data_IF_341736576735
#
_entry.id   IF_341736576735
#
_cell.length_a   1.000
_cell.length_b   1.000
_cell.length_c   1.000
_cell.angle_alpha   90.00
_cell.angle_beta   90.00
_cell.angle_gamma   90.00
#
_symmetry.space_group_name_H-M   'P 1'
#
loop_
_entity.id
_entity.type
_entity.pdbx_description
1 polymer ?
#
# COMPACT_ATOMS: atom_id res chain seq x y z
N UNK A 1 -12.53 14.23 -20.83
CA UNK A 1 -12.75 15.10 -19.50
C UNK A 1 -10.67 14.47 -18.84
N UNK A 2 -10.31 15.40 -18.53
CA UNK A 2 -9.25 15.61 -17.32
C UNK A 2 -9.20 14.67 -15.95
N UNK A 3 -7.94 14.27 -15.83
CA UNK A 3 -7.94 13.66 -15.04
C UNK A 3 -7.23 14.35 -13.35
N UNK A 4 -8.67 14.33 -12.53
CA UNK A 4 -8.15 14.55 -11.41
C UNK A 4 -6.63 14.14 -10.61
N UNK A 5 -6.03 15.11 -10.60
CA UNK A 5 -4.83 14.75 -9.83
C UNK A 5 -4.95 14.23 -8.00
N UNK A 6 -4.29 13.13 -8.12
CA UNK A 6 -4.36 12.73 -5.95
C UNK A 6 -3.81 14.00 -5.21
N UNK A 7 -2.42 14.79 -6.20
CA UNK A 7 -2.12 15.54 -5.29
C UNK A 7 -2.34 16.54 -5.07
N UNK A 8 -3.63 17.09 -6.37
CA UNK A 8 -4.51 18.82 -6.50
C UNK A 8 -5.59 18.26 -5.33
N UNK A 9 -6.25 16.84 -4.89
CA UNK A 9 -7.02 16.17 -3.93
C UNK A 9 -7.06 16.38 -3.01
N UNK A 10 -5.75 15.61 -2.43
CA UNK A 10 -5.21 15.83 -0.93
C UNK A 10 -4.18 16.94 -0.64
N UNK A 11 -3.30 17.60 -1.55
CA UNK A 11 -2.59 18.74 -1.04
C UNK A 11 -1.17 17.77 -0.70
N UNK A 12 -0.71 16.64 -1.43
CA UNK A 12 0.32 15.76 -1.30
C UNK A 12 1.41 15.62 -1.83
N UNK A 13 2.09 15.77 -1.70
CA UNK A 13 3.57 15.60 -2.45
C UNK A 13 3.53 13.91 -2.55
N UNK A 14 3.32 13.72 -3.53
CA UNK A 14 3.16 11.92 -3.93
C UNK A 14 4.03 11.17 -4.78
N UNK A 15 5.14 10.31 -3.96
CA UNK A 15 6.01 9.59 -4.70
C UNK A 15 5.54 8.20 -5.01
N UNK A 16 6.25 7.24 -6.04
CA UNK A 16 5.85 5.76 -6.19
C UNK A 16 6.78 5.43 -6.81
N UNK A 17 6.88 4.09 -5.85
CA UNK A 17 8.13 3.25 -5.77
C UNK A 17 7.48 1.96 -6.75
N UNK A 18 7.60 1.57 -8.19
CA UNK A 18 7.05 0.41 -8.77
C UNK A 18 7.76 0.01 -9.67
N UNK A 19 8.18 -1.34 -9.99
CA UNK A 19 9.01 -1.67 -10.93
C UNK A 19 7.93 -1.90 -12.21
N UNK A 20 6.76 -2.61 -11.74
CA UNK A 20 6.20 -2.46 -12.86
C UNK A 20 5.59 -1.10 -13.92
N UNK A 21 5.43 -0.98 -15.43
CA UNK A 21 5.44 0.30 -15.92
C UNK A 21 4.42 0.86 -16.45
N UNK A 22 3.55 0.08 -16.29
CA UNK A 22 1.92 0.33 -16.01
C UNK A 22 1.63 1.00 -14.84
N UNK A 23 2.10 1.04 -13.51
CA UNK A 23 1.61 1.79 -12.16
C UNK A 23 2.84 2.86 -12.05
N UNK A 24 3.56 2.81 -13.03
CA UNK A 24 4.43 4.34 -13.06
C UNK A 24 3.83 4.92 -13.92
N UNK A 25 3.33 4.33 -14.87
CA UNK A 25 2.32 4.80 -16.10
C UNK A 25 1.01 5.77 -15.96
N UNK A 26 0.41 5.18 -14.62
CA UNK A 26 -0.54 5.63 -13.69
C UNK A 26 -0.56 6.58 -12.59
N UNK A 27 0.88 6.11 -12.04
CA UNK A 27 0.91 7.66 -11.11
C UNK A 27 0.99 8.67 -11.78
N UNK A 28 2.10 8.45 -12.76
CA UNK A 28 2.24 9.79 -13.46
C UNK A 28 0.73 10.38 -13.86
N UNK A 29 -0.40 9.99 -14.25
CA UNK A 29 -1.46 10.08 -14.92
C UNK A 29 -2.16 11.27 -13.37
N UNK A 30 -1.73 11.02 -12.44
CA UNK A 30 -2.97 11.41 -11.07
C UNK A 30 -1.79 12.43 -10.33
N UNK A 31 -0.56 12.51 -11.26
CA UNK A 31 -0.19 13.77 -10.14
C UNK A 31 1.41 13.00 -9.24
N UNK A 32 1.47 11.85 -9.24
CA UNK A 32 2.75 11.52 -8.31
C UNK A 32 3.81 11.03 -9.19
N UNK A 33 5.27 11.56 -8.49
CA UNK A 33 6.59 11.36 -9.09
C UNK A 33 6.96 10.24 -9.08
N UNK A 34 7.74 9.66 -10.16
CA UNK A 34 8.13 8.08 -10.06
C UNK A 34 9.41 7.97 -9.50
N UNK A 35 9.65 7.29 -8.07
CA UNK A 35 10.93 7.20 -7.86
C UNK A 35 11.57 5.66 -8.03
N UNK A 36 12.57 6.07 -8.77
CA UNK A 36 13.58 5.18 -9.31
C UNK A 36 13.74 4.29 -8.16
N UNK A 37 13.73 2.71 -8.55
CA UNK A 37 14.43 1.46 -7.49
C UNK A 37 15.22 0.47 -8.49
N UNK A 38 15.89 -0.42 -7.84
CA UNK A 38 15.79 -1.90 -8.65
C UNK A 38 14.84 -2.49 -8.81
N UNK A 39 14.90 -4.05 -8.99
CA UNK A 39 14.12 -4.59 -9.45
C UNK A 39 13.62 -5.88 -7.93
N UNK A 40 14.64 -5.60 -7.26
CA UNK A 40 14.59 -6.40 -5.32
C UNK A 40 13.60 -5.84 -4.57
N UNK A 41 13.24 -6.56 -3.71
CA UNK A 41 12.44 -5.75 -2.35
C UNK A 41 13.13 -4.87 -1.75
N UNK A 42 14.02 -5.40 -1.27
CA UNK A 42 15.21 -4.20 -0.61
C UNK A 42 16.03 -3.88 -1.38
N UNK A 43 15.81 -3.22 -2.90
CA UNK A 43 15.96 -2.11 -3.42
C UNK A 43 14.93 -0.77 -3.64
N UNK A 44 13.44 -1.31 -3.54
CA UNK A 44 12.28 -0.54 -3.86
C UNK A 44 12.32 0.18 -1.84
N UNK A 45 12.20 -0.73 -0.82
CA UNK A 45 12.57 -0.26 0.52
C UNK A 45 13.76 0.40 0.68
N UNK A 46 15.01 0.69 -0.44
CA UNK A 46 16.27 1.58 -0.11
C UNK A 46 15.87 2.88 -0.68
N UNK A 47 14.71 2.71 -1.81
CA UNK A 47 14.13 3.85 -2.44
C UNK A 47 13.99 4.43 -2.04
N UNK A 48 12.61 3.70 -1.01
CA UNK A 48 11.99 4.61 -0.04
C UNK A 48 12.79 5.55 0.72
N UNK A 49 13.57 4.94 1.47
CA UNK A 49 14.56 5.37 2.74
C UNK A 49 15.13 6.82 2.15
N UNK A 50 15.62 6.19 1.02
CA UNK A 50 16.40 7.80 0.36
C UNK A 50 15.79 9.04 -0.05
N UNK A 51 14.31 8.60 0.05
CA UNK A 51 13.46 9.90 -0.75
C UNK A 51 12.67 10.05 0.17
N UNK A 52 12.01 10.11 1.51
CA UNK A 52 11.17 9.52 2.40
C UNK A 52 10.86 11.07 2.95
N UNK A 53 11.84 11.72 2.84
CA UNK A 53 11.54 13.13 3.37
C UNK A 53 11.81 13.73 2.03
N UNK A 54 11.13 13.67 0.72
CA UNK A 54 10.72 14.38 -0.20
C UNK A 54 9.39 14.37 -0.47
N UNK A 55 8.74 13.45 0.14
CA UNK A 55 6.75 13.15 -0.41
C UNK A 55 6.52 12.96 0.92
N UNK A 56 4.79 13.54 1.04
CA UNK A 56 3.97 13.28 1.86
C UNK A 56 3.60 12.11 2.14
N UNK A 57 3.22 11.44 0.71
CA UNK A 57 2.90 10.01 0.70
C UNK A 57 3.64 9.12 -0.50
N UNK A 58 3.48 8.04 -0.16
CA UNK A 58 4.44 6.97 -1.13
C UNK A 58 3.19 5.70 -1.38
N UNK A 59 2.89 5.45 -2.42
CA UNK A 59 2.62 4.22 -3.15
C UNK A 59 3.70 3.05 -3.49
N UNK A 60 3.92 2.49 -2.88
CA UNK A 60 4.83 1.29 -3.17
C UNK A 60 4.57 0.28 -3.33
N UNK A 61 4.55 -0.66 -4.39
CA UNK A 61 4.01 -1.45 -4.89
C UNK A 61 4.84 -2.77 -5.67
N UNK A 62 4.64 -3.80 -5.29
CA UNK A 62 5.50 -5.20 -5.09
C UNK A 62 4.42 -5.77 -5.86
N UNK A 63 5.53 -5.64 -7.35
CA UNK A 63 4.17 -6.95 -8.38
C UNK A 63 4.60 -8.39 -8.22
N UNK A 64 5.67 -8.97 -7.39
CA UNK A 64 6.02 -10.35 -7.79
C UNK A 64 4.89 -11.44 -7.30
N UNK A 65 4.16 -10.60 -5.81
CA UNK A 65 3.11 -11.57 -5.50
C UNK A 65 2.07 -11.60 -6.39
N UNK A 66 1.81 -11.01 -7.20
CA UNK A 66 0.53 -11.19 -8.24
C UNK A 66 0.76 -12.23 -9.31
N UNK A 67 2.48 -11.96 -9.43
CA UNK A 67 3.03 -12.53 -10.81
C UNK A 67 3.01 -14.15 -10.36
N UNK A 68 3.44 -14.24 -9.13
CA UNK A 68 3.47 -15.93 -8.82
C UNK A 68 2.21 -16.54 -8.36
N UNK A 69 1.02 -15.52 -7.84
CA UNK A 69 -0.22 -16.21 -8.15
C UNK A 69 -0.97 -16.44 -9.51
N UNK A 70 -0.43 -15.58 -10.16
CA UNK A 70 -0.92 -16.11 -11.98
C UNK A 70 -0.10 -17.22 -12.45
N UNK A 71 1.14 -17.47 -12.20
CA UNK A 71 1.46 -18.67 -12.45
C UNK A 71 1.17 -19.91 -11.33
N UNK A 72 0.45 -19.52 -10.53
CA UNK A 72 -0.09 -20.59 -9.16
C UNK A 72 1.05 -21.11 -8.88
N UNK A 73 2.23 -20.25 -8.34
CA UNK A 73 3.78 -20.72 -7.81
C UNK A 73 2.94 -20.13 -6.37
N UNK A 74 2.54 -20.92 -5.33
CA UNK A 74 2.37 -20.68 -4.21
C UNK A 74 3.22 -20.09 -3.49
N UNK A 75 4.83 -20.56 -3.48
CA UNK A 75 5.63 -20.36 -2.58
C UNK A 75 6.51 -19.70 -2.77
N UNK A 76 6.50 -19.33 -4.23
CA UNK A 76 7.11 -18.12 -5.08
C UNK A 76 6.28 -16.58 -3.82
N UNK A 77 5.06 -16.67 -3.82
CA UNK A 77 4.51 -15.89 -3.56
C UNK A 77 4.61 -15.42 -2.29
N UNK A 78 4.12 -16.50 -1.39
CA UNK A 78 4.83 -16.98 -0.12
C UNK A 78 6.44 -16.02 0.28
N UNK A 79 7.55 -16.27 -0.47
CA UNK A 79 8.74 -15.46 -0.19
C UNK A 79 8.50 -14.42 -0.33
N UNK A 80 7.82 -14.01 -1.24
CA UNK A 80 7.89 -12.63 -1.69
C UNK A 80 7.27 -11.72 -0.13
N UNK A 81 5.66 -11.72 -0.02
CA UNK A 81 5.02 -11.51 1.31
C UNK A 81 6.46 -11.35 2.51
N UNK A 82 6.91 -12.69 2.54
CA UNK A 82 8.27 -13.09 3.96
C UNK A 82 9.33 -11.92 3.23
N UNK A 83 9.69 -11.45 2.31
CA UNK A 83 10.14 -10.34 1.83
C UNK A 83 10.33 -9.50 1.94
N UNK A 84 8.82 -8.86 2.11
CA UNK A 84 8.29 -7.70 2.59
C UNK A 84 8.36 -7.66 3.98
N UNK A 85 7.52 -8.59 4.93
CA UNK A 85 7.68 -8.72 5.99
C UNK A 85 9.47 -8.18 6.75
N UNK A 86 10.31 -9.19 6.33
CA UNK A 86 11.93 -8.56 6.69
C UNK A 86 12.09 -7.23 6.51
N UNK A 87 11.50 -6.75 5.41
CA UNK A 87 11.84 -4.84 5.70
C UNK A 87 10.68 -3.85 6.37
N UNK A 88 10.01 -4.82 6.43
CA UNK A 88 9.26 -3.62 7.45
C UNK A 88 10.00 -2.97 8.56
N UNK A 89 10.75 -3.78 8.98
CA UNK A 89 11.93 -2.70 10.16
C UNK A 89 12.21 -1.36 9.83
N UNK A 90 12.15 -1.69 8.86
CA UNK A 90 13.47 -0.51 7.63
C UNK A 90 12.10 0.72 7.95
N UNK A 91 11.40 0.33 6.97
CA UNK A 91 9.60 1.55 6.90
C UNK A 91 9.30 2.07 8.23
N UNK A 92 9.71 1.46 9.33
CA UNK A 92 8.92 1.62 10.89
C UNK A 92 10.09 2.47 11.28
N UNK A 93 11.15 2.22 11.38
CA UNK A 93 12.40 3.30 11.55
C UNK A 93 12.21 4.55 11.36
N UNK A 94 11.67 4.92 9.98
CA UNK A 94 11.24 6.02 9.47
C UNK A 94 10.37 6.70 9.94
N UNK A 95 10.07 5.92 11.09
CA UNK A 95 8.50 6.89 11.54
C UNK A 95 7.58 7.35 10.89
N UNK A 96 6.76 6.72 10.04
CA UNK A 96 5.56 7.50 9.05
C UNK A 96 4.12 7.51 10.18
N UNK A 97 3.53 8.64 10.05
CA UNK A 97 2.17 9.02 10.61
C UNK A 97 1.27 7.56 10.49
N UNK A 98 1.10 7.34 9.17
CA UNK A 98 0.32 6.31 9.17
C UNK A 98 1.05 5.37 7.94
N UNK A 99 0.43 3.69 8.53
CA UNK A 99 1.13 3.05 7.66
C UNK A 99 0.07 2.17 7.05
N UNK A 100 -0.44 1.87 5.36
CA UNK A 100 -1.26 0.93 5.05
C UNK A 100 -0.55 -0.22 4.38
N UNK A 101 -0.83 -1.53 4.71
CA UNK A 101 -0.24 -2.69 3.47
C UNK A 101 -2.02 -3.58 3.41
N UNK A 102 -1.71 -3.54 1.85
CA UNK A 102 -3.10 -4.00 1.34
C UNK A 102 -2.27 -4.47 -0.33
N UNK A 103 -3.29 -5.20 -0.56
CA UNK A 103 -3.50 -5.54 -2.19
C UNK A 103 -4.48 -4.77 -2.76
N UNK A 104 -3.74 -4.17 -4.17
CA UNK A 104 -5.35 -3.87 -5.25
C UNK A 104 -6.31 -4.76 -5.50
N UNK A 105 -5.90 -6.30 -5.88
CA UNK A 105 -6.51 -7.24 -6.02
C UNK A 105 -6.37 -8.49 -5.52
N UNK A 106 -7.33 -9.16 -5.48
CA UNK A 106 -6.93 -10.93 -5.04
C UNK A 106 -6.33 -11.92 -6.36
N UNK A 107 -5.05 -12.61 -6.25
CA UNK A 107 -4.57 -13.53 -7.24
C UNK A 107 -4.48 -14.44 -6.24
N UNK A 108 -5.18 -15.48 -6.08
CA UNK A 108 -4.59 -16.50 -5.71
C UNK A 108 -3.97 -17.85 -5.88
N UNK A 109 -3.36 -17.97 -5.66
CA UNK A 109 -2.07 -19.07 -6.34
C UNK A 109 -3.15 -20.30 -6.76
N UNK A 110 -4.18 -20.63 -6.23
CA UNK A 110 -4.75 -22.37 -6.54
C UNK A 110 -5.82 -21.45 -7.86
N UNK A 111 -6.45 -20.33 -7.80
CA UNK A 111 -6.59 -19.58 -8.95
C UNK A 111 -6.30 -19.29 -10.13
N UNK A 112 -4.98 -19.28 -10.05
CA UNK A 112 -4.12 -18.75 -11.40
C UNK A 112 -4.48 -17.54 -11.50
N UNK A 113 -5.53 -17.11 -11.70
CA UNK A 113 -5.87 -16.03 -11.99
C UNK A 113 -6.29 -14.24 -11.13
N UNK A 114 -6.97 -13.57 -11.18
CA UNK A 114 -7.43 -12.69 -10.60
C UNK A 114 -8.68 -13.09 -10.02
N UNK A 115 -9.21 -12.73 -8.81
CA UNK A 115 -10.80 -12.96 -8.01
C UNK A 115 -10.93 -11.89 -7.54
N UNK A 116 -12.39 -12.07 -7.30
CA UNK A 116 -13.14 -11.02 -6.25
C UNK A 116 -13.29 -10.95 -5.06
N UNK A 117 -12.49 -12.01 -4.67
CA UNK A 117 -12.68 -11.68 -3.00
C UNK A 117 -11.58 -10.25 -2.91
N UNK A 118 -12.59 -9.79 -1.42
CA UNK A 118 -11.96 -8.87 -0.44
C UNK A 118 -10.67 -9.26 -0.64
N UNK A 119 -10.04 -7.90 -0.63
CA UNK A 119 -8.38 -8.30 -0.19
C UNK A 119 -8.23 -7.44 1.87
N UNK A 120 -7.01 -8.39 1.97
CA UNK A 120 -7.02 -8.14 3.72
C UNK A 120 -6.45 -6.47 3.70
N UNK A 121 -6.85 -5.77 4.44
CA UNK A 121 -6.39 -4.18 4.69
C UNK A 121 -5.78 -4.43 6.21
N UNK A 122 -4.35 -3.46 7.01
CA UNK A 122 -4.04 -3.02 7.52
C UNK A 122 -3.63 -1.74 7.69
N UNK A 123 -4.31 -1.18 8.76
CA UNK A 123 -4.01 0.20 8.57
C UNK A 123 -3.30 0.69 10.23
N UNK A 124 -2.56 1.39 10.37
CA UNK A 124 -1.83 1.95 11.79
C UNK A 124 -1.35 3.13 11.46
N UNK A 125 -1.59 3.62 12.69
CA UNK A 125 -1.59 5.20 13.21
C UNK A 125 -0.98 5.01 14.88
N UNK A 126 -0.35 6.09 15.48
CA UNK A 126 -0.25 6.15 16.76
C UNK A 126 -1.79 6.24 17.17
N UNK A 127 -2.55 7.06 16.51
CA UNK A 127 -4.08 7.42 16.67
C UNK A 127 -5.01 5.85 16.33
N UNK A 128 -4.79 4.76 16.03
CA UNK A 128 -5.65 3.48 16.02
C UNK A 128 -5.77 3.61 16.92
N UNK A 129 -7.28 2.75 17.01
CA UNK A 129 -7.28 1.74 18.50
C UNK A 129 -7.23 0.79 17.55
N UNK A 130 -6.62 -0.08 18.20
CA UNK A 130 -6.48 -1.69 17.86
C UNK A 130 -7.81 -2.21 18.34
N UNK A 131 -7.87 -3.34 16.86
CA UNK A 131 -9.14 -4.60 16.82
C UNK A 131 -8.84 -5.33 17.47
N UNK A 132 -9.28 -6.56 17.52
CA UNK A 132 -9.11 -8.07 18.64
C UNK A 132 -8.39 -8.99 16.83
N UNK A 133 -8.33 -8.22 15.89
CA UNK A 133 -7.06 -9.23 15.24
C UNK A 133 -5.95 -9.48 15.66
N UNK A 134 -5.74 -10.57 15.51
CA UNK A 134 -4.14 -11.27 16.15
C UNK A 134 -3.21 -11.30 14.89
N UNK A 135 -3.40 -11.04 13.44
CA UNK A 135 -2.53 -11.17 12.58
C UNK A 135 -3.33 -10.38 11.32
N UNK A 136 -2.20 -10.55 10.05
CA UNK A 136 -2.42 -10.05 8.30
C UNK A 136 -2.89 -11.30 7.95
N UNK A 137 -3.98 -11.35 7.83
CA UNK A 137 -4.84 -12.62 6.57
C UNK A 137 -5.57 -12.61 6.55
N UNK A 138 -6.63 -12.98 5.39
CA UNK A 138 -7.99 -12.81 5.00
C UNK A 138 -8.65 -13.10 5.85
N UNK A 139 -8.40 -14.28 6.58
CA UNK A 139 -9.20 -14.73 7.81
C UNK A 139 -9.30 -13.68 9.17
N UNK A 140 -7.75 -12.91 9.50
CA UNK A 140 -8.00 -12.28 10.84
C UNK A 140 -9.17 -11.29 10.65
N UNK A 141 -8.06 -10.66 9.16
CA UNK A 141 -9.10 -9.02 8.47
C UNK A 141 -10.61 -9.14 9.00
N UNK A 142 -11.21 -10.45 8.51
CA UNK A 142 -12.55 -10.33 9.10
C UNK A 142 -13.09 -9.97 10.03
N UNK A 143 -12.34 -9.78 11.24
CA UNK A 143 -12.83 -9.57 12.94
C UNK A 143 -11.87 -8.22 12.90
N UNK A 144 -11.80 -7.29 11.96
CA UNK A 144 -11.16 -6.18 11.92
C UNK A 144 -12.06 -4.68 12.36
N UNK A 145 -11.55 -3.56 12.98
CA UNK A 145 -12.64 -2.88 12.95
C UNK A 145 -12.93 -1.97 11.69
N UNK A 146 -11.76 -2.63 10.95
CA UNK A 146 -12.44 -1.27 9.47
C UNK A 146 -13.70 -1.65 8.72
N UNK A 147 -13.83 -3.64 9.27
CA UNK A 147 -15.13 -3.92 8.30
C UNK A 147 -14.47 -3.79 6.58
N UNK A 148 -15.93 -3.87 6.08
CA UNK A 148 -16.04 -4.14 4.72
C UNK A 148 -15.98 -2.67 3.95
N UNK A 149 -14.79 -2.23 3.36
CA UNK A 149 -14.51 -0.56 2.88
C UNK A 149 -14.03 -0.83 1.31
N UNK A 150 -14.43 0.28 0.50
CA UNK A 150 -14.00 0.39 -1.07
C UNK A 150 -12.81 1.15 -0.63
N UNK A 151 -11.60 0.98 -1.54
CA UNK A 151 -10.58 1.14 -2.14
C UNK A 151 -10.64 2.36 -1.85
N UNK A 152 -11.18 3.30 -2.52
CA UNK A 152 -11.31 4.77 -2.60
C UNK A 152 -11.44 5.75 -1.22
N UNK A 153 -11.90 4.55 -0.14
CA UNK A 153 -11.95 5.08 1.30
C UNK A 153 -10.92 5.37 1.88
N UNK A 154 -9.76 4.35 1.57
CA UNK A 154 -8.02 4.25 2.09
C UNK A 154 -7.66 5.68 2.31
N UNK A 155 -7.57 6.46 1.28
CA UNK A 155 -7.18 7.71 1.34
C UNK A 155 -7.60 8.59 2.50
N UNK A 156 -9.14 8.82 2.29
CA UNK A 156 -9.72 9.78 3.19
C UNK A 156 -9.21 9.35 4.87
N UNK A 157 -9.28 8.10 4.90
CA UNK A 157 -8.54 7.73 6.08
C UNK A 157 -7.63 7.57 6.67
N UNK A 158 -6.26 7.40 5.82
CA UNK A 158 -5.05 7.94 6.04
C UNK A 158 -4.74 9.22 6.23
N UNK A 159 -5.46 10.50 5.49
CA UNK A 159 -5.49 11.38 5.85
C UNK A 159 -6.15 11.86 6.81
N UNK A 160 -7.09 11.53 7.43
CA UNK A 160 -7.73 12.07 8.80
C UNK A 160 -6.63 11.25 10.45
N UNK A 161 -5.94 9.96 10.16
CA UNK A 161 -4.89 9.64 10.69
C UNK A 161 -3.84 10.43 10.66
N UNK A 162 -3.66 10.42 9.85
CA UNK A 162 -2.18 11.43 9.45
C UNK A 162 -2.60 13.32 9.94
N UNK A 163 -3.81 13.38 10.64
CA UNK A 163 -4.17 15.12 10.94
C UNK A 163 -3.89 15.94 10.01
N UNK A 164 -4.27 15.42 8.33
CA UNK A 164 -4.39 16.00 7.68
C UNK A 164 -6.04 16.53 7.13
N UNK A 165 -6.49 16.32 7.62
CA UNK A 165 -8.09 16.72 7.48
C UNK A 165 -8.47 17.94 8.21
N UNK A 166 -9.11 19.24 7.36
CA UNK A 166 -9.67 20.34 8.03
C UNK A 166 -10.57 19.46 9.54
N UNK A 167 -10.75 20.38 10.73
CA UNK A 167 -11.51 20.04 11.86
C UNK A 167 -13.27 20.35 10.95
N UNK A 168 -13.87 19.49 11.58
CA UNK A 168 -15.05 19.16 11.00
C UNK A 168 -16.15 19.76 12.07
N UNK A 169 -16.89 20.57 11.97
CA UNK A 169 -17.92 21.08 13.07
C UNK A 169 -17.47 22.39 13.63
N UNK A 170 -16.13 22.82 13.20
CA UNK A 170 -15.44 23.80 13.79
C UNK A 170 -16.20 25.39 13.08
#
# INVERSE_FOLDING_TARGET
>A
PEILKLTDIYGVRAGVIAVYPMYRGLARLVGMQVVKAGDTVADEFTALEKSFGQFDFFFVHIKKTDSYGEDGNFDGKMHVIEEVDRELPRLLALQPDVIVVTGDHSTPAACKAHSWHPVPVLLWSKWCRPDDAKGFSERECRFGGLGHIRAAELMPLMMGYAERLAKFGA
#
